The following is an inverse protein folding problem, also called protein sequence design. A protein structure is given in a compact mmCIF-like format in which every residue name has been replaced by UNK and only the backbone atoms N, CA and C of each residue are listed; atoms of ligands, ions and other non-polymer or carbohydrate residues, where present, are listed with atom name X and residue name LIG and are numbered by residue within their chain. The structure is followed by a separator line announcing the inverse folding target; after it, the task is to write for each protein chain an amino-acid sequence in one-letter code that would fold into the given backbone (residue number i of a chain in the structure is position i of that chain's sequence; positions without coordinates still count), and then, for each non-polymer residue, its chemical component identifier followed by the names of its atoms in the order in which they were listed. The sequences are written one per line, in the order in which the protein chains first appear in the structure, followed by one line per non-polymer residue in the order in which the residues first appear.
data_IF_423090744758
#
_entry.id   IF_423090744758
#
_cell.length_a   1.000
_cell.length_b   1.000
_cell.length_c   1.000
_cell.angle_alpha   90.00
_cell.angle_beta   90.00
_cell.angle_gamma   90.00
#
_symmetry.space_group_name_H-M   'P 1'
#
loop_
_entity.id
_entity.type
_entity.pdbx_description
1 polymer ?
#
# COMPACT_ATOMS: atom_id res chain seq x y z
N UNK A 1 -24.31 35.82 11.59
CA UNK A 1 -24.03 34.07 11.54
C UNK A 1 -24.55 33.66 10.06
N UNK A 2 -23.01 33.25 9.14
CA UNK A 2 -23.24 32.14 8.53
C UNK A 2 -24.17 30.96 8.54
N UNK A 3 -24.93 30.91 7.63
CA UNK A 3 -25.88 29.49 7.60
C UNK A 3 -25.35 28.84 6.70
N UNK A 4 -25.34 27.46 7.07
CA UNK A 4 -24.92 26.17 5.94
C UNK A 4 -25.06 26.12 4.51
N UNK A 5 -24.12 25.97 3.58
CA UNK A 5 -24.99 25.70 2.46
C UNK A 5 -25.25 24.45 2.09
N UNK A 6 -26.25 23.94 2.42
CA UNK A 6 -26.83 22.17 1.47
C UNK A 6 -26.17 22.66 0.09
N UNK A 7 -25.54 21.74 -0.51
CA UNK A 7 -25.87 21.59 -2.13
C UNK A 7 -26.60 20.34 -2.40
N UNK A 8 -28.14 20.92 -3.09
CA UNK A 8 -28.96 19.99 -3.20
C UNK A 8 -28.92 20.41 -5.09
N UNK A 9 -29.34 19.14 -5.86
CA UNK A 9 -29.45 19.17 -7.39
C UNK A 9 -29.92 20.27 -8.05
N UNK A 10 -28.88 21.27 -8.55
CA UNK A 10 -29.93 22.87 -9.26
C UNK A 10 -30.75 22.38 -9.78
N UNK A 11 -31.41 21.53 -10.41
CA UNK A 11 -32.68 21.59 -11.00
C UNK A 11 -34.01 21.05 -10.03
N UNK A 12 -33.68 20.54 -8.95
CA UNK A 12 -34.62 19.84 -7.39
C UNK A 12 -35.14 20.86 -6.94
N UNK A 13 -34.38 21.93 -6.82
CA UNK A 13 -34.55 23.10 -5.48
C UNK A 13 -35.83 24.52 -6.35
N UNK A 14 -35.10 24.42 -7.39
CA UNK A 14 -35.57 25.66 -8.11
C UNK A 14 -37.15 25.22 -8.45
N UNK A 15 -37.44 24.16 -8.84
CA UNK A 15 -38.48 23.29 -9.37
C UNK A 15 -39.58 23.26 -7.72
N UNK A 16 -38.89 23.40 -7.08
CA UNK A 16 -39.59 22.82 -5.22
C UNK A 16 -39.89 24.56 -4.74
N UNK A 17 -38.80 25.46 -4.82
CA UNK A 17 -39.34 27.20 -4.80
C UNK A 17 -39.96 27.50 -5.72
N UNK A 18 -40.16 27.09 -6.72
CA UNK A 18 -41.02 27.80 -8.04
C UNK A 18 -42.32 26.94 -7.39
N UNK A 19 -42.82 25.94 -6.81
CA UNK A 19 -43.94 24.84 -6.34
C UNK A 19 -44.51 25.51 -4.94
N UNK A 20 -43.45 25.98 -3.99
CA UNK A 20 -43.87 26.66 -2.78
C UNK A 20 -44.12 28.33 -2.83
N UNK A 21 -43.31 28.88 -3.86
CA UNK A 21 -44.08 30.05 -4.15
C UNK A 21 -45.23 30.55 -3.83
N UNK A 22 -46.36 30.40 -4.42
CA UNK A 22 -47.86 30.53 -3.86
C UNK A 22 -48.53 29.94 -2.85
N UNK A 23 -47.62 28.89 -2.08
CA UNK A 23 -48.15 28.16 -1.09
C UNK A 23 -48.53 29.49 0.22
N UNK A 24 -49.45 29.95 0.67
CA UNK A 24 -50.01 31.03 1.06
C UNK A 24 -48.84 31.42 2.53
N UNK A 25 -49.39 33.01 2.45
CA UNK A 25 -48.55 34.00 2.64
C UNK A 25 -49.01 33.86 4.63
N UNK A 26 -47.83 34.27 5.44
CA UNK A 26 -47.95 33.95 6.70
C UNK A 26 -49.73 34.92 7.46
N UNK A 27 -49.87 35.96 6.46
CA UNK A 27 -51.12 36.71 6.99
C UNK A 27 -52.40 35.52 6.76
N UNK A 28 -52.40 34.26 5.93
CA UNK A 28 -53.23 34.09 5.50
C UNK A 28 -53.53 32.66 6.01
N UNK A 29 -52.52 32.16 6.50
CA UNK A 29 -52.44 31.24 7.82
C UNK A 29 -52.97 31.61 9.68
N UNK A 30 -52.78 33.26 9.39
CA UNK A 30 -53.33 33.52 10.33
C UNK A 30 -54.82 33.92 10.23
N UNK A 31 -55.30 34.05 9.25
CA UNK A 31 -56.61 34.25 8.56
C UNK A 31 -57.88 33.21 8.97
N UNK A 32 -57.16 31.87 8.54
CA UNK A 32 -57.53 30.68 8.89
C UNK A 32 -57.31 29.68 10.16
N UNK A 33 -56.45 30.52 11.26
CA UNK A 33 -56.75 29.81 12.16
C UNK A 33 -57.41 30.66 13.70
N UNK A 34 -57.70 32.05 12.88
CA UNK A 34 -59.12 32.38 13.70
C UNK A 34 -61.07 32.64 13.32
N UNK A 35 -60.70 31.53 12.25
CA UNK A 35 -61.84 30.79 11.95
C UNK A 35 -62.57 31.86 10.55
N UNK A 36 -61.56 32.56 9.89
CA UNK A 36 -62.28 32.73 7.93
C UNK A 36 -62.48 32.14 7.62
N UNK A 37 -63.48 32.18 6.13
CA UNK A 37 -63.52 31.66 4.92
C UNK A 37 -62.12 31.58 4.31
N UNK A 38 -61.25 30.43 3.58
CA UNK A 38 -60.33 30.55 2.72
C UNK A 38 -60.73 30.51 1.25
N UNK A 39 -60.14 31.29 0.36
CA UNK A 39 -61.03 31.53 -1.50
C UNK A 39 -60.05 30.37 -1.55
N UNK A 40 -60.09 29.66 -2.08
CA UNK A 40 -59.34 28.42 -2.81
C UNK A 40 -59.49 28.62 -4.60
N UNK A 41 -59.96 29.40 -4.97
CA UNK A 41 -60.67 29.68 -6.18
C UNK A 41 -59.23 30.03 -7.06
N UNK A 42 -58.26 30.22 -6.51
CA UNK A 42 -56.64 30.39 -7.08
C UNK A 42 -55.53 29.21 -7.22
N UNK A 43 -56.14 28.25 -6.38
CA UNK A 43 -55.43 26.87 -6.23
C UNK A 43 -55.45 26.20 -7.36
N UNK A 44 -54.23 25.96 -8.14
CA UNK A 44 -54.46 24.97 -9.68
C UNK A 44 -55.43 24.23 -9.63
N UNK A 45 -56.04 25.11 -10.92
CA UNK A 45 -57.50 24.27 -11.60
C UNK A 45 -56.74 23.05 -12.53
N UNK A 46 -57.85 22.20 -12.84
CA UNK A 46 -57.21 20.70 -13.66
C UNK A 46 -56.79 21.08 -14.97
N UNK A 47 -57.27 22.25 -15.66
CA UNK A 47 -56.67 23.17 -17.00
C UNK A 47 -55.20 23.44 -16.79
N UNK A 48 -54.78 23.55 -15.56
CA UNK A 48 -52.95 24.51 -15.35
C UNK A 48 -52.52 23.51 -14.76
N UNK A 49 -52.68 21.96 -14.64
CA UNK A 49 -52.17 20.90 -15.15
C UNK A 49 -52.00 20.54 -17.03
N UNK A 50 -52.54 21.09 -17.72
CA UNK A 50 -52.37 20.92 -19.23
C UNK A 50 -51.01 20.82 -19.82
N UNK A 51 -50.46 21.61 -19.17
CA UNK A 51 -49.12 21.85 -19.98
C UNK A 51 -47.87 21.71 -19.44
N UNK A 52 -47.97 20.16 -18.42
CA UNK A 52 -47.78 19.92 -17.77
C UNK A 52 -46.51 18.26 -18.73
N UNK A 53 -46.00 18.36 -19.47
CA UNK A 53 -45.00 17.15 -20.36
C UNK A 53 -46.32 16.79 -21.49
N UNK A 54 -46.31 17.24 -22.79
CA UNK A 54 -46.90 16.90 -23.94
C UNK A 54 -46.24 15.61 -23.85
N UNK A 55 -47.47 15.11 -25.51
CA UNK A 55 -46.41 13.59 -25.99
C UNK A 55 -45.43 13.97 -26.46
N UNK A 56 -44.96 15.34 -27.08
CA UNK A 56 -44.11 15.74 -27.50
C UNK A 56 -42.53 15.85 -26.72
N UNK A 57 -42.75 16.69 -25.56
CA UNK A 57 -41.79 16.50 -24.33
C UNK A 57 -41.42 15.12 -24.02
N UNK A 58 -42.31 13.71 -24.10
CA UNK A 58 -41.84 12.56 -24.46
C UNK A 58 -41.11 12.17 -25.30
N UNK A 59 -40.73 12.67 -26.52
CA UNK A 59 -40.61 12.47 -27.46
C UNK A 59 -38.88 12.10 -27.59
N UNK A 60 -37.98 12.73 -26.56
CA UNK A 60 -36.82 13.20 -27.06
C UNK A 60 -36.34 11.69 -25.53
N UNK A 61 -36.96 11.04 -24.89
CA UNK A 61 -36.36 10.06 -24.99
C UNK A 61 -36.36 8.56 -25.89
N UNK A 62 -35.34 7.75 -25.19
CA UNK A 62 -35.24 6.72 -26.14
C UNK A 62 -36.85 5.82 -26.87
N UNK A 63 -36.26 5.93 -28.14
CA UNK A 63 -37.55 5.12 -28.95
C UNK A 63 -37.65 4.43 -28.71
N UNK A 64 -38.98 3.42 -29.08
CA UNK A 64 -38.97 1.90 -29.30
C UNK A 64 -38.17 1.52 -30.60
N UNK A 65 -37.17 2.41 -31.12
CA UNK A 65 -36.54 1.68 -32.32
C UNK A 65 -35.11 1.90 -32.06
N UNK A 66 -34.95 2.87 -31.11
CA UNK A 66 -33.45 3.06 -29.94
C UNK A 66 -33.12 2.23 -29.71
N UNK A 67 -34.15 1.34 -28.87
CA UNK A 67 -33.97 -0.49 -28.00
C UNK A 67 -33.75 -1.75 -29.08
N UNK A 68 -34.32 -1.38 -29.90
CA UNK A 68 -34.23 -2.14 -30.77
C UNK A 68 -32.55 -2.41 -31.74
N UNK A 69 -32.09 -1.48 -31.25
CA UNK A 69 -30.31 -1.31 -31.96
C UNK A 69 -29.82 -1.71 -30.66
N UNK A 70 -29.94 -2.40 -29.58
CA UNK A 70 -29.68 -3.03 -28.37
C UNK A 70 -29.21 -4.76 -28.81
N UNK A 71 -28.13 -5.13 -28.93
CA UNK A 71 -27.72 -5.96 -29.33
C UNK A 71 -28.55 -7.57 -28.77
N UNK A 72 -29.10 -8.32 -29.59
CA UNK A 72 -29.90 -9.06 -29.35
C UNK A 72 -29.37 -10.18 -28.75
N UNK A 73 -29.79 -11.51 -28.29
CA UNK A 73 -29.38 -12.73 -27.35
C UNK A 73 -28.86 -13.12 -29.11
N UNK A 74 -28.91 -13.13 -30.26
CA UNK A 74 -28.14 -13.64 -31.44
C UNK A 74 -26.60 -12.71 -31.34
N UNK A 75 -27.22 -11.70 -31.12
CA UNK A 75 -25.92 -10.54 -31.68
C UNK A 75 -24.37 -11.21 -30.40
N UNK A 76 -25.51 -11.68 -28.80
CA UNK A 76 -24.13 -11.92 -28.32
C UNK A 76 -23.80 -13.89 -28.40
N UNK A 77 -23.99 -14.21 -29.84
CA UNK A 77 -23.99 -16.05 -30.05
C UNK A 77 -22.31 -15.85 -30.29
N UNK A 78 -21.82 -14.89 -30.54
CA UNK A 78 -20.32 -14.79 -31.38
C UNK A 78 -19.36 -14.85 -30.09
N UNK A 79 -19.56 -14.71 -28.56
CA UNK A 79 -18.86 -14.69 -27.81
C UNK A 79 -18.65 -16.31 -26.82
N UNK A 80 -17.56 -16.76 -26.94
CA UNK A 80 -16.69 -18.10 -26.42
C UNK A 80 -17.79 -18.91 -25.87
N UNK A 81 -18.38 -19.58 -26.73
CA UNK A 81 -18.94 -21.15 -26.07
C UNK A 81 -18.19 -21.96 -25.02
N UNK A 82 -18.56 -22.84 -23.94
CA UNK A 82 -18.27 -23.64 -23.67
C UNK A 82 -16.93 -24.56 -24.59
N UNK A 83 -17.47 -24.74 -25.59
CA UNK A 83 -16.56 -25.54 -26.52
C UNK A 83 -15.16 -24.83 -26.84
N UNK A 84 -15.01 -23.59 -27.03
CA UNK A 84 -14.17 -22.86 -27.01
C UNK A 84 -13.23 -22.81 -25.99
N UNK A 85 -13.68 -23.02 -24.65
CA UNK A 85 -13.10 -23.10 -23.51
C UNK A 85 -12.39 -24.04 -23.59
N UNK A 86 -12.60 -25.11 -24.11
CA UNK A 86 -12.24 -26.69 -23.65
C UNK A 86 -10.76 -26.64 -24.28
N UNK A 87 -10.05 -26.00 -24.97
CA UNK A 87 -8.90 -25.84 -25.61
C UNK A 87 -7.96 -25.25 -24.48
N UNK A 88 -8.54 -25.00 -23.58
CA UNK A 88 -7.37 -23.80 -22.89
C UNK A 88 -5.93 -24.43 -21.54
N UNK A 89 -6.22 -25.98 -21.35
CA UNK A 89 -5.19 -27.09 -21.12
C UNK A 89 -5.95 -28.51 -20.89
N UNK A 90 -5.12 -28.78 -21.85
CA UNK A 90 -5.55 -30.43 -21.85
C UNK A 90 -4.27 -31.23 -20.93
N UNK A 91 -4.51 -32.09 -20.41
CA UNK A 91 -4.05 -33.08 -19.33
C UNK A 91 -2.39 -33.65 -19.46
N UNK A 92 -2.31 -33.55 -21.14
CA UNK A 92 -1.12 -33.46 -21.96
C UNK A 92 -0.09 -32.12 -21.88
N UNK A 93 -0.48 -31.00 -21.65
CA UNK A 93 0.19 -30.24 -21.42
C UNK A 93 0.83 -29.71 -20.00
N UNK A 94 1.02 -31.02 -19.29
CA UNK A 94 1.44 -31.46 -17.93
C UNK A 94 2.85 -32.48 -18.49
N UNK A 95 2.71 -32.88 -19.38
CA UNK A 95 3.63 -33.76 -19.92
C UNK A 95 4.82 -32.64 -20.26
N UNK A 96 6.31 -32.38 -18.87
CA UNK A 96 7.04 -31.52 -19.14
C UNK A 96 7.87 -31.28 -17.86
N UNK A 97 6.67 -30.93 -16.72
CA UNK A 97 6.82 -30.67 -15.51
C UNK A 97 7.17 -32.34 -14.88
N UNK A 98 8.13 -31.60 -14.32
CA UNK A 98 9.44 -32.10 -13.63
C UNK A 98 8.41 -33.32 -12.79
N UNK A 99 9.11 -35.01 -12.72
CA UNK A 99 8.35 -35.85 -12.67
C UNK A 99 9.05 -35.98 -11.20
N UNK A 100 8.56 -36.98 -10.34
CA UNK A 100 9.39 -36.99 -8.60
C UNK A 100 10.25 -38.02 -8.94
N UNK A 101 10.90 -38.27 -10.23
CA UNK A 101 11.66 -39.25 -10.03
C UNK A 101 12.88 -38.18 -10.88
N UNK A 102 12.43 -37.17 -11.23
CA UNK A 102 13.52 -35.78 -11.27
C UNK A 102 14.30 -34.56 -10.23
N UNK A 103 13.42 -34.91 -8.87
CA UNK A 103 13.59 -34.21 -7.92
C UNK A 103 14.68 -35.11 -6.99
N UNK A 104 14.61 -36.47 -7.39
CA UNK A 104 15.97 -37.37 -6.56
C UNK A 104 16.95 -37.02 -6.86
N UNK A 105 17.56 -35.89 -7.81
CA UNK A 105 19.01 -35.53 -7.45
C UNK A 105 18.65 -34.53 -7.05
N UNK A 106 18.21 -33.75 -5.98
CA UNK A 106 18.47 -32.86 -5.38
C UNK A 106 19.03 -33.11 -3.91
N UNK A 107 19.76 -32.59 -3.09
CA UNK A 107 20.16 -33.01 -2.41
C UNK A 107 19.48 -33.38 -0.95
N UNK A 108 19.44 -34.78 -0.45
CA UNK A 108 18.60 -35.46 0.69
C UNK A 108 19.02 -34.81 2.02
N UNK A 109 18.11 -34.84 2.84
CA UNK A 109 18.79 -35.06 3.94
C UNK A 109 19.88 -35.47 4.77
N UNK A 110 20.74 -36.77 3.88
CA UNK A 110 21.63 -37.54 4.05
C UNK A 110 22.91 -36.67 3.65
N UNK A 111 22.86 -35.81 2.85
CA UNK A 111 23.61 -35.00 1.93
C UNK A 111 24.10 -33.95 2.69
N UNK A 112 23.37 -33.01 3.54
CA UNK A 112 23.39 -32.12 4.39
C UNK A 112 23.83 -32.69 5.99
N UNK A 113 24.01 -34.21 6.68
CA UNK A 113 24.19 -34.42 7.99
C UNK A 113 25.91 -34.86 7.90
N UNK A 114 26.63 -34.31 6.51
CA UNK A 114 27.94 -34.75 6.36
C UNK A 114 28.48 -33.60 6.67
N UNK A 115 28.15 -32.32 6.94
CA UNK A 115 28.75 -31.21 7.22
C UNK A 115 29.36 -30.34 8.08
N UNK A 116 29.05 -31.43 9.79
CA UNK A 116 29.76 -31.64 10.84
C UNK A 116 29.67 -32.78 11.37
N UNK A 117 30.69 -33.39 12.13
CA UNK A 117 30.22 -34.86 12.90
C UNK A 117 30.76 -33.93 14.61
N UNK A 118 30.33 -34.59 15.31
CA UNK A 118 31.55 -34.87 16.83
C UNK A 118 32.53 -35.67 16.73
N UNK A 119 32.64 -36.38 15.92
CA UNK A 119 33.65 -36.78 15.24
C UNK A 119 34.60 -36.05 14.73
N UNK A 120 34.45 -34.75 14.12
CA UNK A 120 35.45 -33.84 14.00
C UNK A 120 36.08 -32.36 14.77
N UNK A 121 35.77 -33.25 15.62
CA UNK A 121 36.54 -32.69 17.15
C UNK A 121 37.57 -33.61 18.02
N UNK A 122 37.31 -34.60 17.29
CA UNK A 122 38.18 -35.65 17.64
C UNK A 122 39.65 -34.91 17.19
N UNK A 123 40.50 -34.71 18.06
CA UNK A 123 41.89 -33.85 17.55
C UNK A 123 41.99 -32.44 18.23
N UNK A 124 40.97 -31.75 18.60
CA UNK A 124 40.84 -30.80 19.65
C UNK A 124 41.84 -30.91 20.68
N UNK A 125 42.95 -30.09 21.21
CA UNK A 125 43.45 -30.30 22.20
C UNK A 125 42.40 -30.06 23.80
N UNK A 126 42.00 -31.08 24.67
CA UNK A 126 41.46 -30.66 25.51
C UNK A 126 41.82 -29.59 26.80
N UNK A 127 40.74 -29.17 27.36
CA UNK A 127 41.49 -28.16 28.36
C UNK A 127 42.28 -28.62 29.57
N UNK A 128 42.58 -29.65 29.81
CA UNK A 128 43.44 -30.27 30.48
C UNK A 128 44.91 -30.27 29.68
N UNK A 129 45.12 -30.90 28.39
CA UNK A 129 46.06 -30.84 27.38
C UNK A 129 46.94 -29.17 27.16
N UNK A 130 45.87 -28.57 27.04
CA UNK A 130 46.33 -27.39 26.52
C UNK A 130 47.03 -26.95 27.99
N UNK A 131 46.12 -27.15 28.96
CA UNK A 131 47.20 -26.32 30.12
C UNK A 131 48.06 -27.04 30.83
N UNK A 132 48.19 -28.31 30.57
CA UNK A 132 49.71 -28.87 30.50
C UNK A 132 50.62 -28.66 29.40
N UNK A 133 50.58 -27.82 28.38
CA UNK A 133 51.15 -27.68 27.31
C UNK A 133 51.80 -26.29 28.09
N UNK A 134 51.17 -25.35 28.70
CA UNK A 134 51.35 -24.24 28.97
C UNK A 134 52.71 -24.34 30.34
N UNK A 135 51.91 -25.33 30.85
CA UNK A 135 53.27 -25.14 31.91
C UNK A 135 54.10 -25.67 31.86
N UNK A 136 54.81 -26.77 30.95
CA UNK A 136 55.96 -26.55 30.05
C UNK A 136 56.51 -26.04 29.39
N UNK A 137 55.87 -24.46 29.53
CA UNK A 137 56.58 -23.85 28.64
C UNK A 137 56.76 -22.23 29.75
N UNK A 138 56.33 -22.72 30.82
CA UNK A 138 56.18 -21.14 31.91
C UNK A 138 55.71 -21.08 32.57
N UNK A 139 54.37 -20.95 31.50
CA UNK A 139 52.92 -19.85 31.92
C UNK A 139 52.33 -20.53 32.74
N UNK A 140 51.45 -19.37 33.66
CA UNK A 140 50.90 -20.05 34.86
C UNK A 140 49.43 -20.00 34.51
N UNK A 141 48.51 -20.89 34.74
CA UNK A 141 47.20 -20.51 34.76
C UNK A 141 45.76 -20.33 35.36
N UNK A 142 45.41 -19.32 35.53
CA UNK A 142 45.29 -18.22 36.39
C UNK A 142 43.42 -18.52 36.21
N UNK A 143 42.72 -18.47 37.19
CA UNK A 143 41.73 -18.66 37.57
C UNK A 143 40.79 -17.62 37.69
N UNK A 144 41.06 -16.65 38.30
CA UNK A 144 40.54 -15.26 38.58
C UNK A 144 41.96 -14.14 38.49
N UNK A 145 41.60 -12.68 38.53
CA UNK A 145 42.54 -11.82 38.54
C UNK A 145 43.34 -12.06 39.93
N UNK A 146 42.77 -11.86 40.89
CA UNK A 146 43.39 -11.94 42.31
C UNK A 146 44.43 -12.98 42.33
N UNK A 147 44.55 -14.39 41.58
CA UNK A 147 45.48 -15.37 41.63
C UNK A 147 46.61 -14.72 40.64
N UNK A 148 46.57 -14.05 39.26
CA UNK A 148 47.31 -13.55 38.68
C UNK A 148 48.00 -12.60 39.29
N UNK A 149 47.53 -11.34 40.11
CA UNK A 149 48.24 -10.99 40.85
C UNK A 149 48.98 -11.01 42.31
N UNK A 150 48.73 -12.43 42.34
CA UNK A 150 49.37 -12.90 43.89
C UNK A 150 50.79 -13.62 43.18
N UNK A 151 50.90 -13.75 41.66
CA UNK A 151 52.24 -14.28 40.95
C UNK A 151 53.11 -13.17 41.49
N UNK A 152 54.57 -13.83 41.65
CA UNK A 152 55.73 -12.89 41.62
C UNK A 152 56.23 -12.00 40.22
N UNK A 153 56.40 -11.41 40.54
CA UNK A 153 57.03 -10.16 39.27
C UNK A 153 57.80 -10.70 38.11
N UNK A 154 57.29 -10.61 37.24
CA UNK A 154 58.03 -11.78 36.23
C UNK A 154 57.23 -13.38 35.55
N UNK A 155 56.52 -13.13 36.63
CA UNK A 155 55.85 -14.58 35.87
C UNK A 155 54.85 -14.30 34.84
N UNK A 156 54.90 -14.78 33.55
CA UNK A 156 53.73 -15.25 32.45
C UNK A 156 53.05 -16.41 32.99
N UNK A 157 51.78 -15.28 32.78
CA UNK A 157 50.33 -16.07 33.20
C UNK A 157 48.89 -16.15 31.83
N UNK A 158 48.28 -16.70 32.18
CA UNK A 158 46.96 -16.73 31.16
C UNK A 158 46.18 -17.24 32.09
N UNK A 159 45.04 -15.72 32.17
CA UNK A 159 43.81 -15.67 32.90
C UNK A 159 42.98 -16.25 32.40
N UNK A 160 42.20 -17.33 33.04
CA UNK A 160 40.88 -17.54 32.07
C UNK A 160 39.42 -17.21 33.03
N UNK A 161 39.11 -16.28 32.43
CA UNK A 161 37.84 -15.98 32.79
C UNK A 161 36.74 -16.80 32.85
N UNK A 162 36.37 -17.11 34.19
CA UNK A 162 35.44 -17.99 34.58
C UNK A 162 33.86 -17.26 34.34
N UNK A 163 33.49 -16.68 34.07
CA UNK A 163 32.03 -16.19 33.63
C UNK A 163 31.43 -17.29 32.74
N UNK A 164 31.11 -18.07 32.59
CA UNK A 164 29.99 -19.04 31.72
C UNK A 164 28.87 -17.73 31.06
N UNK A 165 28.89 -17.59 29.62
CA UNK A 165 28.11 -16.36 28.71
C UNK A 165 26.84 -17.69 29.58
N UNK A 166 26.00 -16.64 30.37
CA UNK A 166 24.56 -17.33 29.98
C UNK A 166 24.28 -17.55 28.96
N UNK A 167 23.19 -18.63 29.10
CA UNK A 167 23.54 -19.59 27.55
C UNK A 167 22.87 -18.81 26.78
N UNK A 168 23.64 -18.26 25.81
CA UNK A 168 22.92 -16.77 24.78
C UNK A 168 21.95 -18.13 24.12
N UNK A 169 20.50 -17.52 23.69
CA UNK A 169 19.74 -17.63 22.70
C UNK A 169 20.49 -17.81 21.94
N UNK A 170 20.22 -19.41 21.22
CA UNK A 170 20.40 -20.06 20.51
C UNK A 170 20.89 -19.03 18.97
N UNK A 171 21.95 -18.37 18.41
CA UNK A 171 21.89 -18.03 17.37
C UNK A 171 20.57 -17.86 16.62
N UNK A 172 19.88 -17.30 16.45
CA UNK A 172 18.94 -17.08 15.54
C UNK A 172 19.42 -17.04 13.89
N UNK A 173 18.57 -17.84 13.13
CA UNK A 173 19.24 -17.69 11.71
C UNK A 173 20.44 -16.16 11.52
N UNK A 174 21.50 -16.34 11.20
CA UNK A 174 22.01 -15.51 11.13
C UNK A 174 21.56 -14.38 10.15
N UNK A 175 21.34 -13.45 10.66
CA UNK A 175 20.29 -12.38 10.01
C UNK A 175 20.72 -12.27 8.37
N UNK A 176 19.67 -12.60 7.94
CA UNK A 176 19.59 -12.99 6.39
C UNK A 176 20.39 -11.36 5.84
N UNK A 177 21.69 -11.95 5.23
CA UNK A 177 22.17 -10.54 4.80
C UNK A 177 21.82 -9.79 3.56
N UNK A 178 21.09 -9.08 4.11
CA UNK A 178 20.26 -8.06 3.10
C UNK A 178 19.15 -7.30 4.12
N UNK A 179 18.76 -6.34 3.22
CA UNK A 179 17.78 -5.85 4.09
C UNK A 179 16.30 -6.70 4.26
N UNK A 180 15.84 -6.27 5.18
CA UNK A 180 14.44 -6.87 5.66
C UNK A 180 13.58 -5.98 6.20
N UNK A 181 12.04 -6.16 5.65
CA UNK A 181 11.23 -5.63 6.23
C UNK A 181 10.91 -5.68 7.37
N UNK A 182 10.56 -3.91 8.27
CA UNK A 182 9.74 -4.54 9.69
C UNK A 182 9.12 -3.91 10.17
N UNK A 183 8.10 -3.01 9.49
CA UNK A 183 6.91 -2.57 8.84
C UNK A 183 6.39 -1.76 8.71
N UNK A 184 4.75 -1.95 8.18
CA UNK A 184 3.94 -0.70 7.22
C UNK A 184 3.17 -0.24 8.59
N UNK A 185 2.71 0.97 7.30
CA UNK A 185 1.43 1.73 7.85
C UNK A 185 0.78 2.65 6.76
N UNK A 186 -0.56 2.74 6.97
CA UNK A 186 -1.06 3.88 6.04
C UNK A 186 -2.18 4.40 6.90
N UNK A 187 -2.13 5.98 5.87
CA UNK A 187 -2.94 6.88 6.95
C UNK A 187 -3.65 7.57 5.54
N UNK A 188 -4.65 8.47 6.30
CA UNK A 188 -5.18 10.11 5.52
C UNK A 188 -4.81 10.99 6.77
N UNK A 189 -4.45 12.30 5.88
CA UNK A 189 -4.50 13.35 6.29
C UNK A 189 -5.17 14.60 5.51
N UNK A 190 -6.19 15.20 6.36
CA UNK A 190 -6.27 16.78 6.40
C UNK A 190 -6.01 17.79 6.83
N UNK A 191 -4.63 18.17 6.43
CA UNK A 191 -3.98 19.04 7.33
C UNK A 191 -2.36 19.79 6.72
N UNK A 192 -1.35 20.29 6.90
CA UNK A 192 -0.48 21.01 6.78
C UNK A 192 0.87 19.91 7.07
N UNK A 193 0.18 19.39 8.11
CA UNK A 193 1.31 18.10 8.68
C UNK A 193 0.91 16.87 8.70
N UNK A 194 1.78 15.99 8.37
CA UNK A 194 1.96 14.58 8.26
C UNK A 194 2.47 13.82 9.45
N UNK A 195 1.82 13.20 9.81
CA UNK A 195 2.38 12.65 10.90
C UNK A 195 2.37 11.18 10.99
N UNK A 196 3.86 10.02 10.52
CA UNK A 196 4.01 9.16 10.60
C UNK A 196 4.28 8.07 11.50
N UNK A 197 3.91 7.26 12.17
CA UNK A 197 4.61 5.84 13.09
C UNK A 197 4.53 5.14 12.03
N UNK A 198 5.39 3.96 12.40
CA UNK A 198 5.70 3.19 11.35
C UNK A 198 6.74 2.34 12.30
N UNK A 199 6.60 0.70 13.44
CA UNK A 199 7.52 0.62 14.20
C UNK A 199 8.85 -0.02 13.68
N UNK A 200 10.05 0.53 14.19
CA UNK A 200 11.32 0.19 13.86
C UNK A 200 12.55 0.74 14.72
N UNK A 201 13.98 0.68 14.62
CA UNK A 201 14.71 1.20 15.60
C UNK A 201 15.55 1.81 14.81
N UNK A 202 16.54 2.51 15.68
CA UNK A 202 17.46 3.10 15.03
C UNK A 202 18.45 2.72 14.02
N UNK A 203 18.72 3.40 13.19
CA UNK A 203 19.56 2.44 11.96
C UNK A 203 18.97 1.88 10.97
N UNK A 204 17.63 1.75 11.41
CA UNK A 204 16.47 1.56 9.92
C UNK A 204 16.14 2.81 8.91
N UNK A 205 15.59 2.36 8.19
CA UNK A 205 15.25 3.20 6.74
C UNK A 205 13.83 3.54 6.74
N UNK A 206 13.47 4.58 6.63
CA UNK A 206 11.86 4.60 6.15
C UNK A 206 11.62 5.07 4.75
N UNK A 207 10.76 4.47 3.84
CA UNK A 207 10.03 4.78 2.84
C UNK A 207 8.55 5.37 2.76
N UNK A 208 8.46 6.60 2.50
CA UNK A 208 7.14 7.34 2.05
C UNK A 208 6.73 7.56 1.10
N UNK A 209 5.26 6.93 0.42
CA UNK A 209 4.70 7.50 -0.31
C UNK A 209 3.39 8.48 -0.35
N UNK A 210 3.41 9.65 -0.77
CA UNK A 210 2.30 10.43 -0.45
C UNK A 210 1.31 10.89 -1.65
N UNK A 211 0.54 10.39 -1.82
CA UNK A 211 -1.14 10.85 -2.61
C UNK A 211 -1.64 12.13 -2.68
N UNK A 212 -1.48 13.32 -3.21
CA UNK A 212 -1.96 15.22 -2.69
C UNK A 212 -3.48 14.72 -3.60
N UNK A 213 -4.22 15.35 -3.56
CA UNK A 213 -5.34 16.05 -4.27
C UNK A 213 -4.43 17.57 -4.66
N UNK A 214 -3.90 17.28 -5.64
CA UNK A 214 -3.39 18.29 -6.51
C UNK A 214 -4.48 19.08 -7.52
N UNK A 215 -5.50 19.66 -6.89
CA UNK A 215 -6.46 20.61 -7.48
C UNK A 215 -6.49 22.02 -7.27
N UNK A 216 -6.00 23.13 -8.17
CA UNK A 216 -5.36 24.44 -7.51
C UNK A 216 -3.85 24.48 -7.51
N UNK A 217 -3.68 25.15 -6.33
CA UNK A 217 -1.97 25.53 -5.82
C UNK A 217 -1.40 24.23 -4.82
N UNK A 218 -0.75 23.78 -5.46
CA UNK A 218 -0.12 22.16 -4.96
C UNK A 218 0.07 22.73 -4.04
N UNK A 219 0.02 21.63 -2.58
CA UNK A 219 0.75 21.84 -1.04
C UNK A 219 2.21 21.05 -1.25
N UNK A 220 3.68 22.05 -1.28
CA UNK A 220 4.61 21.56 -1.55
C UNK A 220 5.26 20.72 -0.20
N UNK A 221 6.01 19.63 -0.71
CA UNK A 221 6.61 18.95 0.91
C UNK A 221 7.93 19.77 0.99
N UNK A 222 8.04 20.33 2.38
CA UNK A 222 9.67 20.34 2.10
C UNK A 222 10.08 19.19 2.72
N UNK A 223 11.09 18.27 1.70
CA UNK A 223 11.34 17.40 1.92
C UNK A 223 12.56 17.69 3.28
N UNK A 224 12.52 16.72 4.11
CA UNK A 224 12.85 16.95 5.42
C UNK A 224 14.65 16.81 5.31
N UNK A 225 15.68 17.62 6.36
CA UNK A 225 17.23 17.47 6.12
C UNK A 225 17.65 15.80 6.76
N UNK A 226 18.32 15.31 5.30
CA UNK A 226 19.04 14.19 5.29
C UNK A 226 17.58 13.56 5.03
N UNK A 227 17.13 13.43 4.11
CA UNK A 227 15.93 12.10 3.28
C UNK A 227 16.34 13.13 1.84
N UNK A 228 16.09 12.22 1.04
CA UNK A 228 15.71 11.64 -0.33
C UNK A 228 14.34 11.40 -0.69
N UNK A 229 14.42 12.50 -1.73
CA UNK A 229 12.97 12.51 -2.92
C UNK A 229 13.27 11.59 -4.10
N UNK A 230 13.25 10.18 -3.79
CA UNK A 230 13.71 9.16 -5.04
C UNK A 230 12.29 8.84 -5.87
N UNK A 231 11.51 9.73 -5.73
CA UNK A 231 10.39 9.55 -6.80
C UNK A 231 10.06 11.17 -6.67
N UNK A 232 10.40 11.91 -7.91
CA UNK A 232 9.90 13.73 -8.11
C UNK A 232 8.16 13.46 -8.00
N UNK A 233 7.30 14.96 -7.23
CA UNK A 233 6.27 15.05 -7.50
C UNK A 233 5.98 14.38 -8.89
N UNK A 234 4.94 13.91 -9.02
CA UNK A 234 4.31 13.49 -10.29
C UNK A 234 2.98 13.58 -10.36
N UNK A 235 2.51 14.57 -11.50
CA UNK A 235 1.18 14.70 -11.44
C UNK A 235 0.55 14.08 -12.78
N UNK A 236 -0.83 13.30 -12.34
CA UNK A 236 -1.85 12.51 -13.13
C UNK A 236 -2.89 12.85 -12.90
N UNK A 237 -3.99 13.78 -14.36
CA UNK A 237 -5.19 14.03 -13.62
C UNK A 237 -5.56 15.08 -12.78
N UNK A 238 -5.86 14.78 -11.15
CA UNK A 238 -5.86 15.61 -10.41
C UNK A 238 -5.72 15.06 -9.18
N UNK A 239 -4.21 14.09 -8.99
CA UNK A 239 -3.86 14.29 -8.05
C UNK A 239 -2.13 14.14 -8.49
N UNK A 240 -1.51 14.11 -6.93
CA UNK A 240 0.01 13.96 -7.24
C UNK A 240 0.43 13.32 -6.07
N UNK A 241 1.93 12.27 -6.48
CA UNK A 241 2.04 11.59 -5.80
C UNK A 241 3.66 11.76 -5.86
N UNK A 242 4.51 11.36 -4.74
CA UNK A 242 5.71 11.67 -4.47
C UNK A 242 6.19 10.18 -3.59
N UNK A 243 7.37 9.92 -3.61
CA UNK A 243 8.19 9.09 -3.05
C UNK A 243 9.86 9.71 -2.11
N UNK A 244 9.27 9.38 -0.83
CA UNK A 244 10.25 10.09 -0.35
C UNK A 244 11.50 8.91 0.20
N UNK A 245 12.45 9.17 0.91
CA UNK A 245 13.24 7.74 1.95
C UNK A 245 13.81 8.56 2.73
N UNK A 246 14.36 8.24 4.30
CA UNK A 246 15.23 8.56 5.42
C UNK A 246 15.36 7.80 6.39
N UNK A 247 16.36 8.46 7.45
CA UNK A 247 16.36 7.60 8.77
C UNK A 247 15.15 7.52 9.01
N UNK A 248 15.04 6.13 9.62
CA UNK A 248 13.80 6.15 10.45
C UNK A 248 13.49 6.84 11.96
N UNK A 249 12.64 7.44 11.88
CA UNK A 249 12.12 7.97 13.86
C UNK A 249 11.12 7.45 14.25
N UNK A 250 10.55 7.27 15.78
CA UNK A 250 9.45 7.12 16.26
C UNK A 250 7.95 7.48 15.65
N UNK A 251 8.53 8.76 15.88
CA UNK A 251 7.62 9.46 14.88
C UNK A 251 8.44 10.48 13.62
N UNK A 252 7.77 10.67 12.29
CA UNK A 252 8.20 11.54 11.39
C UNK A 252 7.17 12.49 11.11
N UNK A 253 7.54 13.96 11.44
CA UNK A 253 6.43 14.65 10.62
C UNK A 253 7.01 15.18 9.76
N UNK A 254 6.09 15.28 8.84
CA UNK A 254 6.29 15.93 7.18
C UNK A 254 5.64 17.15 7.42
N UNK A 255 6.27 18.74 6.64
CA UNK A 255 5.40 19.63 6.73
C UNK A 255 5.29 20.00 5.57
N UNK A 256 3.78 20.33 4.86
CA UNK A 256 3.46 20.76 3.45
C UNK A 256 3.11 22.34 3.29
N UNK A 257 3.47 22.92 2.17
CA UNK A 257 2.92 24.62 2.53
C UNK A 257 1.61 24.98 2.34
N UNK A 258 0.94 24.47 2.73
CA UNK A 258 -0.34 24.29 2.35
C UNK A 258 -1.33 23.20 3.11
N UNK A 259 -2.54 23.74 3.67
CA UNK A 259 -3.27 22.64 3.97
C UNK A 259 -3.72 21.42 2.54
N UNK A 260 -3.44 20.47 2.86
CA UNK A 260 -4.02 19.50 1.57
C UNK A 260 -4.49 17.79 2.26
N UNK A 261 -5.28 17.53 1.17
CA UNK A 261 -5.77 16.32 1.57
C UNK A 261 -4.90 15.22 1.10
N UNK A 262 -3.95 14.35 2.20
CA UNK A 262 -3.65 13.04 1.59
C UNK A 262 -3.82 11.82 1.87
N UNK A 263 -3.84 11.08 1.11
CA UNK A 263 -3.16 9.66 1.65
C UNK A 263 -1.69 9.17 1.81
N UNK A 264 -1.38 8.32 2.54
CA UNK A 264 0.26 8.00 2.51
C UNK A 264 0.37 6.21 2.88
N UNK A 265 0.91 5.71 2.61
CA UNK A 265 1.57 4.67 3.09
C UNK A 265 3.36 4.86 3.52
N UNK A 266 3.88 4.19 4.50
CA UNK A 266 5.11 3.87 4.74
C UNK A 266 5.74 2.84 5.08
N UNK A 267 6.82 2.50 4.89
CA UNK A 267 7.68 0.81 5.36
C UNK A 267 8.74 1.45 5.82
N UNK A 268 9.03 0.55 7.26
CA UNK A 268 10.47 0.69 7.78
C UNK A 268 11.22 -0.59 7.68
N UNK A 269 12.57 -0.37 7.02
CA UNK A 269 13.26 -1.65 6.20
C UNK A 269 14.95 -1.22 7.11
N UNK A 270 15.46 -2.63 7.75
CA UNK A 270 16.48 -2.60 8.43
C UNK A 270 17.50 -3.01 8.04
N UNK A 271 18.34 -2.42 7.70
CA UNK A 271 20.02 -3.03 6.79
C UNK A 271 19.77 -2.58 5.79
N UNK A 272 19.25 -1.73 4.99
CA UNK A 272 18.80 -0.74 3.64
C UNK A 272 20.17 0.35 3.83
N UNK A 273 21.37 0.03 3.34
CA UNK A 273 22.49 0.93 2.51
C UNK A 273 21.78 2.35 1.95
N UNK A 274 20.77 1.79 0.97
CA UNK A 274 21.07 2.27 -0.38
C UNK A 274 19.08 2.23 -0.63
N UNK A 275 18.06 3.20 -1.01
CA UNK A 275 16.98 2.94 -1.87
C UNK A 275 16.90 3.45 -2.74
N UNK A 276 16.65 3.05 -3.46
CA UNK A 276 16.62 3.48 -5.40
C UNK A 276 14.75 3.35 -5.64
N UNK A 277 14.20 4.19 -6.34
CA UNK A 277 13.20 4.12 -7.54
C UNK A 277 13.12 3.16 -8.73
N UNK A 278 12.34 2.24 -8.85
CA UNK A 278 12.32 1.95 -10.64
C UNK A 278 11.50 3.60 -11.18
N UNK A 279 11.23 2.82 -12.75
CA UNK A 279 10.34 3.72 -13.39
C UNK A 279 8.70 4.01 -12.87
N UNK A 280 8.16 5.08 -13.14
CA UNK A 280 6.92 5.06 -12.49
C UNK A 280 6.21 4.93 -13.78
N UNK A 281 4.94 4.80 -13.78
CA UNK A 281 3.83 4.35 -14.99
C UNK A 281 2.85 4.71 -14.87
N UNK A 282 2.41 5.79 -15.30
CA UNK A 282 1.04 6.40 -15.19
C UNK A 282 0.13 5.86 -15.75
N UNK A 283 -1.71 5.58 -15.39
CA UNK A 283 -2.53 4.96 -15.70
C UNK A 283 -2.63 4.95 -16.81
N UNK A 284 -2.48 6.33 -17.43
CA UNK A 284 -2.94 7.00 -19.28
C UNK A 284 -1.33 6.85 -20.20
N UNK A 285 -0.37 5.89 -19.35
CA UNK A 285 1.14 5.43 -20.61
C UNK A 285 -0.07 4.43 -20.87
N UNK A 286 0.78 3.85 -22.37
CA UNK A 286 0.29 2.51 -23.01
C UNK A 286 0.83 0.78 -22.08
N UNK A 287 0.29 0.23 -21.91
CA UNK A 287 -0.33 -0.06 -22.24
C UNK A 287 -2.03 1.05 -20.91
N UNK A 288 -2.73 1.63 -21.61
CA UNK A 288 -3.57 2.51 -20.90
C UNK A 288 -4.56 1.56 -20.01
N UNK A 289 -5.29 1.71 -18.70
CA UNK A 289 -5.64 0.94 -17.55
C UNK A 289 -6.59 1.87 -17.32
N UNK A 290 -7.39 1.18 -16.88
CA UNK A 290 -8.58 1.77 -16.40
C UNK A 290 -9.21 1.99 -14.63
N UNK A 291 -9.04 0.18 -14.33
CA UNK A 291 -8.96 -0.57 -12.83
C UNK A 291 -7.67 -0.82 -12.18
N UNK A 292 -7.00 -0.81 -12.75
CA UNK A 292 -5.17 -1.32 -12.62
C UNK A 292 -4.24 0.61 -12.38
N UNK A 293 -3.43 -0.13 -11.86
CA UNK A 293 -2.03 0.55 -11.50
C UNK A 293 -1.02 -0.43 -12.02
N UNK A 294 -0.27 -0.26 -12.72
CA UNK A 294 0.63 -1.27 -12.92
C UNK A 294 2.53 -0.43 -12.58
N UNK A 295 2.88 -0.85 -11.45
CA UNK A 295 4.38 -0.54 -11.55
C UNK A 295 5.23 -1.68 -12.06
N UNK A 296 5.96 -0.86 -12.96
CA UNK A 296 7.06 -1.79 -13.68
C UNK A 296 7.99 -2.26 -13.04
N UNK A 297 8.79 -3.52 -13.35
CA UNK A 297 9.58 -4.70 -13.15
C UNK A 297 10.63 -4.10 -12.67
N UNK A 298 11.22 -3.90 -11.41
CA UNK A 298 12.43 -3.02 -10.84
C UNK A 298 13.77 -4.89 -10.48
N UNK A 299 14.41 -4.38 -11.69
CA UNK A 299 15.73 -5.73 -10.99
C UNK A 299 16.57 -5.21 -10.09
N UNK A 300 17.00 -6.27 -8.94
CA UNK A 300 17.99 -6.27 -7.99
C UNK A 300 17.40 -7.53 -6.69
N UNK A 301 18.58 -7.64 -5.77
CA UNK A 301 18.48 -7.95 -4.91
C UNK A 301 18.10 -6.97 -3.33
N UNK A 302 17.23 -7.63 -3.10
CA UNK A 302 16.85 -6.49 -1.48
C UNK A 302 15.38 -6.58 -1.22
N UNK A 303 15.01 -5.50 -0.56
CA UNK A 303 13.35 -5.61 -0.40
C UNK A 303 12.76 -4.89 -1.14
N UNK A 304 12.01 -5.72 -2.08
CA UNK A 304 11.27 -4.43 -3.13
C UNK A 304 10.06 -4.35 -2.72
N UNK A 305 9.49 -2.80 -2.78
CA UNK A 305 8.55 -2.29 -2.33
C UNK A 305 7.31 -1.72 -3.70
N UNK A 306 6.29 -2.12 -3.36
CA UNK A 306 5.71 -1.40 -4.41
C UNK A 306 4.88 -0.49 -4.47
N UNK A 307 4.21 0.54 -4.89
CA UNK A 307 3.67 2.14 -4.26
C UNK A 307 2.68 1.72 -5.59
N UNK A 308 1.18 1.56 -5.31
CA UNK A 308 0.19 2.51 -6.05
C UNK A 308 -0.41 3.52 -5.66
N UNK A 309 -0.79 3.95 -6.62
CA UNK A 309 -1.28 5.49 -5.57
C UNK A 309 -2.64 6.30 -6.98
N UNK A 310 -3.57 6.35 -6.20
CA UNK A 310 -5.20 6.40 -7.11
C UNK A 310 -5.62 7.55 -6.20
N UNK A 311 -6.45 8.16 -6.82
CA UNK A 311 -7.88 9.25 -6.51
C UNK A 311 -9.12 8.99 -7.29
N UNK A 312 -10.02 8.93 -6.36
CA UNK A 312 -11.35 8.56 -6.63
C UNK A 312 -12.41 8.60 -5.75
N UNK A 313 -13.46 8.94 -6.33
CA UNK A 313 -14.63 9.75 -5.53
C UNK A 313 -15.69 8.42 -5.47
N UNK A 314 -15.44 7.33 -6.10
CA UNK A 314 -16.07 5.96 -5.61
C UNK A 314 -15.40 5.25 -4.87
N UNK A 315 -16.01 4.65 -3.67
CA UNK A 315 -15.56 4.26 -2.46
C UNK A 315 -14.93 2.89 -3.01
N UNK A 316 -13.92 2.60 -2.29
CA UNK A 316 -13.04 1.39 -2.22
C UNK A 316 -12.07 0.98 -1.16
N UNK A 317 -12.48 -0.14 -0.71
CA UNK A 317 -12.25 -0.55 0.52
C UNK A 317 -10.80 -1.19 0.72
N UNK A 318 -10.23 -2.29 1.50
CA UNK A 318 -8.74 -2.35 1.44
C UNK A 318 -9.11 -3.97 0.90
N UNK A 319 -10.32 -4.55 1.50
CA UNK A 319 -10.26 -5.95 0.88
C UNK A 319 -10.38 -5.89 -0.99
N UNK A 320 -11.58 -4.77 -1.23
CA UNK A 320 -11.66 -4.96 -2.68
C UNK A 320 -10.30 -4.52 -3.21
N UNK A 321 -9.13 -3.78 -3.54
CA UNK A 321 -7.81 -3.47 -3.87
C UNK A 321 -7.28 -4.75 -3.55
N UNK A 322 -7.03 -5.97 -4.26
CA UNK A 322 -6.10 -6.63 -4.82
C UNK A 322 -4.59 -6.40 -5.51
N UNK A 323 -3.66 -7.17 -5.10
CA UNK A 323 -2.24 -7.52 -5.74
C UNK A 323 -1.96 -8.48 -6.41
N UNK A 324 -1.16 -8.38 -7.57
CA UNK A 324 -0.61 -9.37 -8.68
C UNK A 324 -0.09 -10.30 -8.03
N UNK A 325 0.07 -12.03 -8.07
CA UNK A 325 0.80 -12.66 -7.98
C UNK A 325 2.12 -12.48 -7.66
N UNK A 326 2.74 -12.99 -6.95
CA UNK A 326 4.03 -12.61 -6.20
C UNK A 326 4.50 -11.39 -5.59
N UNK A 327 2.97 -10.61 -5.41
CA UNK A 327 3.19 -9.24 -4.01
C UNK A 327 2.37 -9.61 -2.87
N UNK A 328 2.37 -9.32 -1.66
CA UNK A 328 1.58 -9.19 -0.93
C UNK A 328 1.46 -7.74 -0.24
N UNK A 329 -0.10 -7.61 0.02
CA UNK A 329 -0.52 -6.13 -0.06
C UNK A 329 0.03 -5.80 1.72
N UNK A 330 0.71 -4.80 1.95
CA UNK A 330 0.85 -4.24 3.42
C UNK A 330 0.12 -3.67 3.99
N UNK A 331 0.09 -2.38 3.20
CA UNK A 331 -0.56 -1.32 3.61
C UNK A 331 -1.68 -0.95 2.56
N UNK A 332 -3.03 -0.22 2.64
CA UNK A 332 -3.76 0.53 1.91
C UNK A 332 -4.48 1.62 2.87
N UNK A 333 -3.90 3.07 2.13
CA UNK A 333 -4.50 3.97 3.33
C UNK A 333 -5.97 3.94 2.37
N UNK A 334 -6.94 3.41 2.91
CA UNK A 334 -8.74 3.66 2.30
C UNK A 334 -8.92 5.37 2.46
N UNK A 335 -9.61 5.48 1.81
CA UNK A 335 -10.27 6.99 1.96
C UNK A 335 -10.79 7.22 3.22
N UNK A 336 -11.03 8.95 3.60
CA UNK A 336 -11.62 9.17 5.05
C UNK A 336 -12.48 10.16 4.39
N UNK A 337 -13.55 10.29 4.95
CA UNK A 337 -14.82 11.52 4.55
C UNK A 337 -14.62 12.23 3.33
N UNK A 338 -13.62 13.29 3.07
CA UNK A 338 -13.86 13.83 1.52
C UNK A 338 -12.20 13.68 0.96
N UNK A 339 -11.64 13.06 1.86
CA UNK A 339 -9.90 13.00 1.50
C UNK A 339 -10.43 11.42 0.33
N UNK A 340 -9.86 11.86 -0.63
CA UNK A 340 -10.17 10.40 -1.76
C UNK A 340 -8.74 9.74 -2.10
N UNK A 341 -8.04 9.97 -2.20
CA UNK A 341 -6.34 9.31 -1.94
C UNK A 341 -6.17 8.48 -1.77
N UNK A 342 -5.98 7.06 -2.18
CA UNK A 342 -5.88 5.95 -2.16
C UNK A 342 -4.51 5.40 -2.29
N UNK A 343 -3.90 5.08 -1.70
CA UNK A 343 -2.26 4.42 -1.32
C UNK A 343 -2.28 3.28 -1.45
N UNK A 344 -1.85 2.04 -2.23
CA UNK A 344 -1.59 0.97 -1.88
C UNK A 344 -0.24 0.70 -1.74
N UNK A 345 0.54 -0.01 -0.56
CA UNK A 345 1.65 -0.42 -0.42
C UNK A 345 1.57 -1.95 -0.07
N UNK A 346 2.77 -2.44 -1.17
CA UNK A 346 3.13 -3.65 -1.10
C UNK A 346 4.37 -4.35 -0.91
N UNK A 347 5.17 -5.52 -0.56
CA UNK A 347 6.10 -6.28 -1.24
C UNK A 347 6.13 -7.25 -2.32
N UNK A 348 7.22 -6.97 -3.01
CA UNK A 348 7.46 -8.43 -3.73
C UNK A 348 7.60 -9.82 -3.06
N UNK A 349 7.32 -11.04 -3.33
CA UNK A 349 7.22 -12.14 -2.11
C UNK A 349 8.51 -12.99 -2.96
N UNK A 350 8.70 -12.69 -4.38
CA UNK A 350 9.40 -13.65 -5.16
C UNK A 350 10.74 -12.95 -5.43
N UNK A 351 11.90 -13.99 -6.03
CA UNK A 351 13.09 -13.59 -6.29
C UNK A 351 13.48 -12.72 -7.65
N UNK A 352 12.45 -12.45 -8.29
CA UNK A 352 12.62 -12.59 -9.83
C UNK A 352 12.16 -11.71 -9.75
N UNK A 353 12.48 -10.09 -10.96
CA UNK A 353 11.78 -9.22 -11.20
C UNK A 353 10.36 -9.16 -12.13
N UNK A 354 9.38 -8.48 -11.58
CA UNK A 354 7.99 -8.94 -12.15
C UNK A 354 7.26 -8.07 -11.72
N UNK A 355 7.00 -7.37 -12.80
CA UNK A 355 5.55 -6.20 -12.58
C UNK A 355 4.73 -6.68 -11.34
N UNK A 356 3.73 -4.90 -10.60
CA UNK A 356 3.28 -5.41 -9.56
C UNK A 356 2.13 -4.41 -9.95
N UNK A 357 1.01 -5.38 -10.52
CA UNK A 357 -0.31 -4.63 -10.65
C UNK A 357 -1.25 -4.46 -9.31
N UNK A 358 -2.17 -3.75 -9.23
CA UNK A 358 -2.44 -3.11 -8.13
C UNK A 358 -4.00 -3.08 -8.74
N UNK A 359 -5.37 -3.55 -8.46
CA UNK A 359 -6.69 -3.48 -9.02
C UNK A 359 -7.50 -3.24 -8.31
N UNK A 360 -7.74 -2.34 -8.77
CA UNK A 360 -9.48 -1.53 -8.29
C UNK A 360 -10.45 -1.85 -8.52
N UNK A 361 -11.55 -2.07 -7.68
CA UNK A 361 -12.96 -1.76 -7.86
C UNK A 361 -14.17 -1.28 -9.06
N UNK A 362 -13.17 0.21 -8.63
CA UNK A 362 -13.94 1.15 -9.59
C UNK A 362 -12.76 1.98 -11.16
N UNK A 363 -13.78 1.50 -11.83
CA UNK A 363 -12.92 2.70 -12.97
C UNK A 363 -12.75 4.10 -12.93
N UNK A 364 -11.31 4.26 -13.22
CA UNK A 364 -10.80 5.88 -13.47
C UNK A 364 -9.51 5.80 -13.99
N UNK A 365 -10.18 6.19 -15.22
CA UNK A 365 -9.35 6.71 -16.26
C UNK A 365 -8.18 7.64 -16.31
N UNK A 366 -8.46 8.43 -15.20
CA UNK A 366 -7.60 9.82 -15.29
C UNK A 366 -6.11 9.77 -13.73
N UNK A 367 -6.74 9.22 -12.98
CA UNK A 367 -6.05 8.82 -11.77
C UNK A 367 -5.31 8.07 -11.44
N UNK A 368 -4.27 7.65 -11.62
CA UNK A 368 -3.36 6.50 -11.17
C UNK A 368 -2.16 6.44 -12.01
N UNK A 369 -1.41 5.72 -10.59
CA UNK A 369 0.31 5.50 -10.57
C UNK A 369 1.11 4.92 -10.41
N UNK A 370 1.84 3.76 -10.12
CA UNK A 370 2.56 3.25 -9.46
C UNK A 370 3.92 2.68 -9.92
N UNK A 371 4.74 2.69 -9.05
CA UNK A 371 6.37 2.43 -9.24
C UNK A 371 6.77 1.64 -8.30
N UNK A 372 8.04 0.97 -8.13
CA UNK A 372 8.57 -0.11 -7.58
C UNK A 372 9.89 0.87 -7.00
N UNK A 373 9.85 0.24 -5.23
CA UNK A 373 11.31 1.07 -4.60
C UNK A 373 12.29 -0.29 -4.15
N UNK A 374 13.53 -0.63 -4.59
CA UNK A 374 14.27 -1.52 -3.84
C UNK A 374 15.25 -1.01 -2.98
N UNK A 375 14.87 -1.14 -1.94
CA UNK A 375 16.17 -0.95 -0.37
C UNK A 375 17.47 -2.65 -0.76
#
# INVERSE_FOLDING_TARGET
MAKPTLYTKQGTDKAIAKAIEPLATKEELARASAGGKVDLGEYAKRTDLAPLATRADLAGYATRQQVADLPSRADLAGYATKSDVAGVARTSDLTGLATKAELTGLATKADVAGVAHTSDLTGLATKAELTEALKRVGITVCSTEAEAQSLPDGTLYFLVSGAAPAPSPTPGPAPAAGPTLVASAAGQVVGQTVTIKVDGKAGDKIVIGLNEKAQGTPANLTVPQGWDQIVAPYWVGTMRAVVITGPWAPTVTLTLSQVAEIGWAAASIRGASTIKAGDVKKRQAPPTETTTCTAPALAGAGVVLGFAFERTSAVESSEQVTVSAGWEKLAFASQEGLNYQTVTLARRTGSQPADMVVTYPNAQGSNGLAVQVIA
#
